data_IF_570880113015
#
_entry.id   IF_570880113015
#
_cell.length_a   1.000
_cell.length_b   1.000
_cell.length_c   1.000
_cell.angle_alpha   90.00
_cell.angle_beta   90.00
_cell.angle_gamma   90.00
#
_symmetry.space_group_name_H-M   'P 1'
#
loop_
_entity.id
_entity.type
_entity.pdbx_description
1 polymer ?
#
# COMPACT_ATOMS: atom_id res chain seq x y z
N UNK A 1 22.14 11.37 -3.57
CA UNK A 1 22.33 12.21 -3.14
C UNK A 1 21.46 12.97 -1.83
N UNK A 2 21.61 13.41 -0.71
CA UNK A 2 21.30 13.66 0.64
C UNK A 2 20.03 14.80 0.09
N UNK A 3 18.82 14.72 0.11
CA UNK A 3 18.02 15.85 0.66
C UNK A 3 18.71 16.93 0.53
N UNK A 4 17.62 18.15 0.19
CA UNK A 4 18.06 19.71 0.36
C UNK A 4 17.95 20.09 2.49
N UNK A 5 19.50 20.56 2.65
CA UNK A 5 19.25 20.24 3.97
C UNK A 5 18.19 21.83 4.54
N UNK A 6 18.00 22.61 3.60
CA UNK A 6 16.77 23.70 4.25
C UNK A 6 15.25 23.21 4.40
N UNK A 7 14.45 21.81 3.90
CA UNK A 7 14.11 21.17 4.70
C UNK A 7 13.64 20.83 5.92
N UNK A 8 15.05 20.33 6.72
CA UNK A 8 14.98 20.24 8.22
C UNK A 8 13.95 20.95 9.17
N UNK A 9 14.50 22.39 9.12
CA UNK A 9 13.11 22.61 9.80
C UNK A 9 11.97 22.77 9.61
N UNK A 10 11.63 22.48 8.53
CA UNK A 10 9.66 22.10 8.29
C UNK A 10 9.39 20.81 8.50
N UNK A 11 10.14 19.79 7.86
CA UNK A 11 9.94 18.81 8.71
C UNK A 11 10.10 17.98 10.12
N UNK A 12 10.93 18.78 10.39
CA UNK A 12 10.99 18.61 12.32
C UNK A 12 9.72 19.55 12.97
N UNK A 13 8.92 20.65 12.38
CA UNK A 13 8.08 21.55 12.64
C UNK A 13 6.79 20.53 12.48
N UNK A 14 6.17 20.08 11.34
CA UNK A 14 5.53 18.94 11.11
C UNK A 14 5.28 17.76 11.59
N UNK A 15 6.38 17.03 12.72
CA UNK A 15 6.84 16.44 13.26
C UNK A 15 6.76 17.02 14.91
N UNK A 16 6.29 17.78 15.06
CA UNK A 16 6.06 18.57 16.57
C UNK A 16 7.22 18.20 17.00
N UNK A 17 8.86 18.40 16.53
CA UNK A 17 9.68 18.06 17.20
C UNK A 17 10.19 19.74 17.68
N UNK A 18 10.90 19.68 19.16
CA UNK A 18 11.90 20.40 19.27
C UNK A 18 13.19 20.54 18.77
N UNK A 19 13.92 21.41 18.75
CA UNK A 19 15.35 21.24 18.34
C UNK A 19 16.06 20.68 19.09
N UNK A 20 15.87 20.80 20.25
CA UNK A 20 16.65 19.74 21.19
C UNK A 20 16.00 18.36 21.28
N UNK A 21 14.90 17.73 21.15
CA UNK A 21 14.59 16.78 20.80
C UNK A 21 15.40 16.07 19.40
N UNK A 22 15.41 16.84 18.14
CA UNK A 22 15.57 16.31 16.99
C UNK A 22 17.40 15.75 17.26
N UNK A 23 17.96 16.87 18.07
CA UNK A 23 19.44 16.66 18.25
C UNK A 23 19.76 15.43 19.05
N UNK A 24 18.91 14.97 19.69
CA UNK A 24 18.95 13.47 20.79
C UNK A 24 18.92 12.55 20.28
N UNK A 25 17.79 12.80 19.11
CA UNK A 25 17.37 11.72 18.37
C UNK A 25 18.51 11.62 17.04
N UNK A 26 19.31 12.30 16.71
CA UNK A 26 19.86 12.17 15.57
C UNK A 26 21.35 11.87 16.50
N UNK A 27 21.70 12.08 17.65
CA UNK A 27 22.86 11.85 18.64
C UNK A 27 24.16 13.16 18.12
N UNK A 28 23.82 14.43 18.06
CA UNK A 28 23.92 15.66 18.07
C UNK A 28 23.48 16.70 18.51
N UNK A 29 23.80 18.00 19.05
CA UNK A 29 24.25 18.60 19.66
C UNK A 29 22.43 19.91 19.64
N UNK A 30 21.74 20.36 20.25
CA UNK A 30 20.68 21.19 19.77
C UNK A 30 21.81 22.34 18.99
N UNK A 31 22.93 23.09 19.80
CA UNK A 31 23.76 24.31 19.16
C UNK A 31 23.86 24.11 17.52
N UNK A 32 24.24 22.66 17.66
CA UNK A 32 24.18 22.36 15.94
C UNK A 32 23.08 22.05 15.06
N UNK A 33 22.28 21.61 15.53
CA UNK A 33 20.86 21.78 14.88
C UNK A 33 20.24 23.46 14.79
N UNK A 34 20.56 24.29 15.47
CA UNK A 34 20.47 26.08 15.48
C UNK A 34 21.31 26.28 14.48
N UNK A 35 22.48 25.90 14.53
CA UNK A 35 23.18 26.62 13.54
C UNK A 35 23.09 26.04 11.95
N UNK A 36 22.73 24.75 12.23
CA UNK A 36 22.58 24.06 10.77
C UNK A 36 21.18 24.77 10.25
N UNK A 37 19.71 24.88 10.66
CA UNK A 37 18.34 25.64 10.29
C UNK A 37 18.67 26.83 9.54
N UNK A 38 19.82 27.53 10.69
CA UNK A 38 20.29 28.98 10.49
C UNK A 38 21.14 28.97 9.08
N UNK A 39 21.56 28.01 8.75
CA UNK A 39 22.36 28.35 7.41
C UNK A 39 23.83 28.61 8.01
N UNK A 40 24.13 28.47 9.38
CA UNK A 40 25.69 29.28 9.83
C UNK A 40 26.20 28.27 9.95
N UNK A 41 26.76 27.00 9.35
CA UNK A 41 27.63 26.44 9.22
C UNK A 41 27.46 25.28 8.37
N UNK A 42 28.76 25.52 8.10
CA UNK A 42 28.76 24.00 6.56
C UNK A 42 28.98 22.59 7.54
N UNK A 43 28.03 21.82 7.29
CA UNK A 43 27.57 20.55 7.90
C UNK A 43 28.25 19.53 7.14
N UNK A 44 28.46 18.65 8.48
CA UNK A 44 29.44 17.09 7.97
C UNK A 44 28.08 16.14 7.44
N UNK A 45 28.68 15.63 6.21
CA UNK A 45 27.53 14.71 5.62
C UNK A 45 27.24 13.56 7.10
N UNK A 46 27.90 12.94 7.71
CA UNK A 46 27.73 12.12 8.80
C UNK A 46 26.77 12.42 9.58
N UNK A 47 26.67 13.87 10.48
CA UNK A 47 26.00 14.59 11.17
C UNK A 47 24.29 14.94 10.19
N UNK A 48 24.61 15.45 8.95
CA UNK A 48 23.21 15.81 8.13
C UNK A 48 22.63 14.07 8.15
N UNK A 49 23.27 13.00 7.58
CA UNK A 49 22.41 11.92 7.03
C UNK A 49 21.60 11.30 8.40
N UNK A 50 22.39 11.43 9.87
CA UNK A 50 21.96 11.29 10.65
C UNK A 50 20.88 11.52 11.46
N UNK A 51 20.83 13.02 11.15
CA UNK A 51 19.43 13.89 11.17
C UNK A 51 18.68 13.65 10.23
N UNK A 52 18.33 13.47 8.80
CA UNK A 52 17.54 12.52 8.23
C UNK A 52 17.45 11.56 8.42
N UNK A 53 17.77 10.40 9.13
CA UNK A 53 17.58 8.99 9.32
C UNK A 53 16.69 9.18 10.76
N UNK A 54 17.05 10.52 11.82
CA UNK A 54 15.92 10.52 12.71
C UNK A 54 14.76 10.68 12.11
N UNK A 55 14.74 11.65 11.69
CA UNK A 55 13.12 12.57 11.17
C UNK A 55 12.45 11.22 10.24
N UNK A 56 13.58 10.72 9.39
CA UNK A 56 12.46 9.34 8.56
C UNK A 56 11.91 8.47 9.41
N UNK A 57 12.48 8.09 10.23
CA UNK A 57 12.11 7.06 11.27
C UNK A 57 10.84 7.58 12.30
N UNK A 58 10.64 8.90 12.17
CA UNK A 58 10.04 9.52 13.65
C UNK A 58 8.32 9.61 12.53
N UNK A 59 8.79 9.61 11.04
CA UNK A 59 7.55 9.97 10.00
C UNK A 59 7.24 8.21 10.26
N UNK A 60 8.27 7.76 9.71
CA UNK A 60 7.32 6.40 9.44
C UNK A 60 6.77 5.83 10.94
N UNK A 61 6.63 6.24 11.71
CA UNK A 61 5.81 5.83 13.06
C UNK A 61 4.59 6.68 13.04
N UNK A 62 4.47 7.94 12.60
CA UNK A 62 3.46 8.22 12.64
C UNK A 62 2.30 8.43 11.45
N UNK A 63 2.55 7.70 10.49
CA UNK A 63 1.87 7.42 9.24
C UNK A 63 1.26 5.88 9.73
N UNK A 64 -0.08 5.98 9.35
CA UNK A 64 -1.13 5.70 9.31
C UNK A 64 -0.23 4.09 8.66
N UNK A 65 -0.64 2.90 9.10
CA UNK A 65 -0.34 1.41 8.72
C UNK A 65 -1.91 1.37 7.75
N UNK A 66 -1.26 0.04 6.67
CA UNK A 66 -2.39 -0.87 5.99
C UNK A 66 -3.21 -1.31 7.00
N UNK A 67 -2.39 -1.77 8.26
CA UNK A 67 -3.57 -2.79 9.26
C UNK A 67 -4.78 -1.63 9.92
N UNK A 68 -4.50 -0.58 9.61
CA UNK A 68 -5.60 1.08 10.25
C UNK A 68 -6.51 1.12 9.85
N UNK A 69 -6.45 0.66 8.57
CA UNK A 69 -7.11 0.90 7.58
C UNK A 69 -7.82 -0.15 6.41
N UNK A 70 -7.30 -0.83 6.55
CA UNK A 70 -7.96 -1.85 5.85
C UNK A 70 -9.63 -2.54 6.09
N UNK A 71 -9.96 -2.72 4.95
CA UNK A 71 -11.10 -3.80 5.16
C UNK A 71 -10.93 -5.22 5.54
N UNK A 72 -11.28 -6.07 6.51
CA UNK A 72 -11.07 -7.17 6.63
C UNK A 72 -11.88 -8.01 6.49
N UNK A 73 -11.95 -9.30 6.11
CA UNK A 73 -12.53 -10.16 5.49
C UNK A 73 -12.83 -10.19 3.81
N UNK A 74 -11.60 -10.43 2.95
CA UNK A 74 -11.27 -10.45 1.33
C UNK A 74 -11.89 -11.26 0.86
N UNK A 75 -13.81 -10.59 0.41
CA UNK A 75 -14.09 -11.32 -0.62
C UNK A 75 -13.40 -11.39 -1.69
N UNK A 76 -13.38 -13.06 -1.76
CA UNK A 76 -12.10 -13.08 -3.29
C UNK A 76 -13.07 -14.73 -3.51
N UNK A 77 -12.40 -15.25 -4.72
CA UNK A 77 -13.05 -16.58 -5.21
C UNK A 77 -11.39 -17.69 -6.13
N UNK A 78 -12.05 -18.79 -5.67
CA UNK A 78 -11.21 -20.10 -5.65
C UNK A 78 -10.29 -19.92 -7.40
N UNK A 79 -9.55 -20.20 -7.54
CA UNK A 79 -8.60 -20.50 -8.97
C UNK A 79 -9.79 -21.57 -9.73
N UNK A 80 -10.23 -22.77 -8.82
CA UNK A 80 -11.14 -23.73 -9.29
C UNK A 80 -12.30 -23.35 -9.82
N UNK A 81 -13.06 -22.39 -9.16
CA UNK A 81 -14.23 -21.64 -9.59
C UNK A 81 -14.55 -21.60 -10.54
N UNK A 82 -15.98 -21.63 -11.47
CA UNK A 82 -16.37 -21.25 -12.55
C UNK A 82 -16.06 -19.61 -12.83
N UNK A 83 -16.14 -19.54 -14.19
CA UNK A 83 -17.12 -17.94 -14.11
C UNK A 83 -18.05 -17.64 -13.88
N UNK A 84 -18.65 -18.56 -14.27
CA UNK A 84 -20.75 -18.02 -13.54
C UNK A 84 -20.16 -17.74 -11.73
N UNK A 85 -19.65 -18.66 -11.10
CA UNK A 85 -19.60 -18.58 -9.32
C UNK A 85 -18.48 -16.95 -9.08
N UNK A 86 -18.00 -16.72 -9.68
CA UNK A 86 -17.44 -15.38 -9.63
C UNK A 86 -18.02 -14.14 -10.12
N UNK A 87 -19.27 -14.21 -11.61
CA UNK A 87 -19.79 -13.19 -11.27
C UNK A 87 -21.05 -13.41 -10.28
N UNK A 88 -21.20 -14.13 -10.21
CA UNK A 88 -22.61 -14.29 -8.94
C UNK A 88 -22.06 -13.80 -7.20
N UNK A 89 -20.37 -14.15 -7.14
CA UNK A 89 -19.72 -13.26 -5.97
C UNK A 89 -19.58 -11.90 -6.13
N UNK A 90 -19.53 -11.33 -7.74
CA UNK A 90 -18.91 -10.03 -7.88
C UNK A 90 -20.64 -9.51 -7.78
N UNK A 91 -21.85 -9.92 -8.40
CA UNK A 91 -22.86 -9.32 -8.20
C UNK A 91 -23.87 -9.22 -6.97
N UNK A 92 -23.46 -10.29 -5.75
CA UNK A 92 -23.88 -10.42 -4.51
C UNK A 92 -23.09 -9.37 -4.16
N UNK A 93 -21.42 -8.89 -3.96
CA UNK A 93 -21.43 -7.97 -3.09
C UNK A 93 -20.98 -6.48 -3.81
N UNK A 94 -21.45 -6.42 -5.04
CA UNK A 94 -21.29 -4.86 -5.97
C UNK A 94 -20.00 -4.93 -6.18
N UNK A 95 -19.04 -5.93 -6.28
CA UNK A 95 -17.60 -5.53 -6.73
C UNK A 95 -17.28 -5.68 -8.45
N UNK A 96 -16.67 -4.85 -9.08
CA UNK A 96 -16.00 -5.48 -10.54
C UNK A 96 -15.20 -6.34 -10.44
N UNK A 97 -14.17 -6.58 -9.51
CA UNK A 97 -13.03 -7.36 -9.14
C UNK A 97 -13.19 -8.40 -8.27
N UNK A 98 -12.27 -9.58 -8.05
CA UNK A 98 -12.07 -10.49 -6.95
C UNK A 98 -10.33 -10.54 -6.91
N UNK A 99 -10.20 -10.92 -6.38
CA UNK A 99 -8.71 -11.50 -5.64
C UNK A 99 -8.82 -12.91 -6.09
N UNK A 100 -8.44 -13.80 -6.54
CA UNK A 100 -8.09 -15.24 -6.69
C UNK A 100 -6.97 -15.88 -6.05
N UNK A 101 -7.49 -16.30 -5.03
CA UNK A 101 -6.88 -17.76 -4.29
C UNK A 101 -6.80 -18.78 -4.66
N UNK A 102 -6.05 -19.39 -4.54
CA UNK A 102 -5.86 -21.29 -4.59
C UNK A 102 -5.30 -21.39 -3.17
N UNK A 103 -6.33 -22.17 -2.29
CA UNK A 103 -6.54 -22.55 -1.11
C UNK A 103 -5.87 -21.38 -0.61
N UNK A 104 -5.06 -20.95 0.48
CA UNK A 104 -4.90 -19.37 1.27
C UNK A 104 -3.75 -18.56 0.47
N UNK A 105 -3.36 -18.94 -0.51
CA UNK A 105 -2.57 -18.35 -1.46
C UNK A 105 -3.12 -17.87 -2.50
N UNK A 106 -2.90 -16.24 -2.46
CA UNK A 106 -3.14 -15.50 -3.76
C UNK A 106 -2.70 -15.99 -4.87
N UNK A 107 -3.39 -15.84 -5.70
CA UNK A 107 -2.66 -16.13 -7.03
C UNK A 107 -2.48 -15.71 -8.02
N UNK A 108 -3.57 -14.56 -8.33
CA UNK A 108 -3.84 -13.95 -9.42
C UNK A 108 -5.61 -13.02 -8.95
N UNK A 109 -5.68 -12.32 -10.16
CA UNK A 109 -7.06 -11.21 -9.99
C UNK A 109 -8.31 -11.87 -11.66
N UNK A 110 -9.47 -11.00 -11.45
CA UNK A 110 -10.18 -11.53 -11.66
C UNK A 110 -11.30 -10.02 -11.77
N UNK A 111 -11.52 -9.99 -13.05
CA UNK A 111 -12.08 -8.39 -13.01
C UNK A 111 -13.55 -8.75 -14.30
N UNK A 112 -14.71 -7.95 -13.99
CA UNK A 112 -16.10 -7.82 -14.65
C UNK A 112 -15.47 -7.83 -16.36
N UNK A 113 -14.63 -6.90 -16.47
CA UNK A 113 -13.80 -6.46 -18.08
C UNK A 113 -13.34 -8.43 -18.54
N UNK A 114 -12.38 -9.21 -17.84
CA UNK A 114 -11.76 -10.34 -17.99
C UNK A 114 -13.33 -11.13 -18.37
N UNK A 115 -14.21 -10.94 -17.70
CA UNK A 115 -15.24 -12.20 -17.42
C UNK A 115 -16.24 -12.14 -18.80
N UNK A 116 -15.80 -10.45 -18.93
CA UNK A 116 -17.17 -9.85 -20.15
C UNK A 116 -16.40 -10.12 -21.60
N UNK A 117 -15.08 -10.06 -21.57
CA UNK A 117 -14.23 -11.04 -22.76
C UNK A 117 -14.58 -12.21 -23.09
N UNK A 118 -14.68 -12.91 -22.37
CA UNK A 118 -14.89 -14.39 -21.95
C UNK A 118 -16.37 -15.00 -22.93
N UNK A 119 -17.62 -14.22 -22.10
CA UNK A 119 -18.41 -13.85 -22.55
C UNK A 119 -18.95 -13.58 -24.45
N UNK A 120 -18.02 -12.74 -24.85
CA UNK A 120 -18.41 -12.13 -25.68
C UNK A 120 -17.72 -12.47 -26.72
N UNK A 121 -15.96 -13.11 -26.39
CA UNK A 121 -15.19 -13.31 -27.58
C UNK A 121 -14.68 -14.79 -26.59
N UNK A 122 -15.43 -15.65 -26.80
CA UNK A 122 -14.63 -17.22 -26.65
C UNK A 122 -13.92 -17.56 -27.04
N UNK A 123 -12.31 -17.93 -26.94
CA UNK A 123 -11.36 -18.76 -26.94
C UNK A 123 -11.31 -19.95 -27.33
N UNK A 124 -12.62 -20.19 -27.22
CA UNK A 124 -12.97 -21.75 -27.78
C UNK A 124 -14.24 -22.78 -27.87
N UNK A 125 -14.72 -23.75 -27.79
CA UNK A 125 -16.15 -24.15 -27.91
C UNK A 125 -16.53 -24.04 -26.25
N UNK A 126 -15.68 -24.07 -25.32
CA UNK A 126 -16.11 -24.46 -23.70
C UNK A 126 -17.10 -23.21 -23.36
N UNK A 127 -18.25 -23.26 -22.72
CA UNK A 127 -19.07 -22.29 -22.17
C UNK A 127 -18.71 -21.51 -21.39
N UNK A 128 -18.71 -20.70 -21.68
CA UNK A 128 -18.06 -19.35 -20.81
C UNK A 128 -18.13 -20.00 -18.88
N UNK A 129 -19.60 -20.07 -18.97
CA UNK A 129 -19.84 -20.30 -17.63
C UNK A 129 -19.39 -21.48 -16.71
N UNK A 130 -18.73 -22.14 -17.71
CA UNK A 130 -18.03 -23.88 -16.94
C UNK A 130 -16.23 -23.64 -17.30
N UNK A 131 -15.90 -22.33 -18.13
CA UNK A 131 -14.52 -22.29 -17.85
C UNK A 131 -13.81 -21.81 -16.56
N UNK A 132 -12.92 -22.35 -15.67
CA UNK A 132 -12.38 -22.05 -14.56
C UNK A 132 -11.62 -20.51 -14.64
N UNK A 133 -11.88 -20.13 -13.41
CA UNK A 133 -11.36 -18.27 -12.96
C UNK A 133 -9.80 -18.50 -13.42
N UNK A 134 -8.72 -19.72 -13.36
CA UNK A 134 -7.58 -19.57 -13.43
C UNK A 134 -7.48 -19.72 -14.87
N UNK A 135 -8.15 -20.18 -15.64
CA UNK A 135 -7.55 -20.00 -17.25
C UNK A 135 -7.53 -19.05 -17.68
N UNK A 136 -8.42 -17.53 -17.17
CA UNK A 136 -8.63 -16.44 -17.98
C UNK A 136 -7.83 -15.69 -16.61
N UNK A 137 -7.62 -16.16 -15.41
CA UNK A 137 -7.04 -14.58 -14.52
C UNK A 137 -6.39 -14.02 -14.70
N UNK A 138 -5.70 -12.37 -14.34
CA UNK A 138 -4.83 -12.01 -14.94
C UNK A 138 -3.79 -11.67 -13.57
N UNK A 139 -3.18 -10.71 -14.15
CA UNK A 139 -1.99 -10.28 -12.98
C UNK A 139 -2.70 -9.84 -11.23
N UNK A 140 -2.14 -10.46 -10.55
CA UNK A 140 -3.62 -10.07 -8.97
C UNK A 140 -3.37 -8.61 -8.44
N UNK A 141 -3.44 -8.73 -7.47
CA UNK A 141 -3.62 -7.11 -6.46
C UNK A 141 -2.14 -6.90 -6.02
N UNK A 142 -1.33 -6.23 -6.13
CA UNK A 142 -0.02 -6.19 -5.42
C UNK A 142 -0.53 -7.06 -3.48
N UNK A 143 0.36 -7.02 -3.13
CA UNK A 143 0.65 -7.58 -1.99
C UNK A 143 1.62 -6.55 -0.68
N UNK A 144 1.19 -6.06 0.49
CA UNK A 144 1.85 -5.65 1.40
C UNK A 144 1.96 -6.50 2.28
N UNK A 145 3.04 -5.63 3.71
CA UNK A 145 2.63 -6.43 5.17
C UNK A 145 1.62 -5.45 5.84
N UNK A 146 1.14 -6.11 6.81
CA UNK A 146 0.36 -5.03 7.54
C UNK A 146 0.98 -3.75 8.22
N UNK A 147 2.14 -3.34 8.31
CA UNK A 147 2.92 -2.47 9.03
C UNK A 147 3.09 -1.53 7.93
N UNK A 148 2.67 -1.47 7.01
CA UNK A 148 2.80 -1.02 5.48
C UNK A 148 2.10 0.72 5.44
N UNK A 149 2.96 1.37 5.12
CA UNK A 149 2.82 3.02 5.23
C UNK A 149 1.68 3.09 4.67
N UNK A 150 1.04 4.30 4.53
CA UNK A 150 0.11 5.00 4.06
C UNK A 150 0.19 5.72 2.77
N UNK A 151 1.82 6.33 2.88
CA UNK A 151 2.54 6.36 1.89
C UNK A 151 2.45 5.63 0.37
N UNK A 152 2.75 4.68 0.26
CA UNK A 152 3.21 3.22 -0.01
C UNK A 152 1.94 3.18 -0.74
N UNK A 153 0.59 2.62 0.25
CA UNK A 153 -0.45 2.47 -0.05
C UNK A 153 -0.71 3.09 -1.21
N UNK A 154 -1.04 4.65 -0.96
CA UNK A 154 -1.43 5.92 -1.65
C UNK A 154 -0.26 5.70 -3.12
N UNK A 155 0.97 5.19 -3.42
CA UNK A 155 1.49 5.54 -4.28
C UNK A 155 1.00 3.95 -5.71
N UNK A 156 0.72 2.84 -4.77
CA UNK A 156 0.27 1.81 -5.17
C UNK A 156 -1.01 1.51 -6.22
N UNK A 157 -1.81 2.92 -5.40
CA UNK A 157 -3.72 2.58 -5.75
C UNK A 157 -3.63 3.58 -6.63
N UNK A 158 -3.00 4.31 -6.83
CA UNK A 158 -2.60 5.34 -8.05
C UNK A 158 -3.10 4.57 -9.57
N UNK A 159 -1.97 3.24 -9.27
CA UNK A 159 -1.79 2.19 -9.97
C UNK A 159 -2.70 1.04 -10.42
N UNK A 160 -2.87 0.59 -9.36
CA UNK A 160 -4.05 -0.58 -8.89
C UNK A 160 -5.05 -0.07 -8.27
N UNK A 161 -6.65 -0.82 -8.58
CA UNK A 161 -7.65 -1.35 -8.22
C UNK A 161 -7.54 -1.19 -6.84
N UNK A 162 -7.05 -2.21 -6.32
CA UNK A 162 -6.68 -2.32 -4.44
C UNK A 162 -5.72 -2.85 -4.21
N UNK A 163 -5.15 -2.89 -2.58
CA UNK A 163 -3.59 -3.71 -2.33
C UNK A 163 -4.53 -4.68 -1.43
N UNK A 164 -3.62 -5.84 -1.36
CA UNK A 164 -4.00 -7.09 -0.39
C UNK A 164 -3.01 -6.39 0.69
N UNK A 165 -3.37 -6.91 1.91
CA UNK A 165 -2.92 -7.13 3.30
C UNK A 165 -2.43 -8.09 3.68
N UNK A 166 -1.11 -8.35 4.14
CA UNK A 166 -0.40 -9.57 4.79
C UNK A 166 0.28 -9.66 6.05
N UNK A 167 -0.15 -10.36 6.86
CA UNK A 167 0.11 -10.43 8.19
C UNK A 167 0.75 -12.53 7.82
N UNK A 168 2.20 -12.78 7.82
CA UNK A 168 2.62 -13.98 8.23
C UNK A 168 2.22 -14.83 7.12
N UNK A 169 2.38 -13.97 5.75
CA UNK A 169 2.35 -14.93 4.53
C UNK A 169 0.97 -15.21 3.95
N UNK A 170 0.12 -15.08 5.26
CA UNK A 170 -1.72 -14.69 5.05
C UNK A 170 -2.20 -13.58 4.52
N UNK A 171 -3.07 -13.68 3.43
CA UNK A 171 -4.05 -12.31 2.93
C UNK A 171 -4.72 -12.36 4.42
N UNK A 172 -5.04 -10.67 4.98
CA UNK A 172 -6.07 -10.94 6.51
C UNK A 172 -6.71 -9.10 6.03
N UNK A 173 -6.33 -8.76 5.14
CA UNK A 173 -7.08 -7.40 4.44
C UNK A 173 -6.58 -6.93 3.33
N UNK A 174 -7.89 -6.02 3.16
CA UNK A 174 -7.40 -5.57 1.18
C UNK A 174 -7.40 -3.80 1.69
N UNK A 175 -7.15 -2.78 1.10
CA UNK A 175 -7.50 -1.58 1.25
C UNK A 175 -7.56 -1.30 -0.19
N UNK A 176 -8.45 0.26 -0.68
CA UNK A 176 -9.25 0.09 -1.92
C UNK A 176 -8.76 2.01 -1.85
N UNK A 177 -9.30 2.42 -3.21
CA UNK A 177 -9.24 4.05 -3.06
C UNK A 177 -10.13 4.00 -2.08
N UNK A 178 -11.37 3.91 -1.99
CA UNK A 178 -12.44 4.01 -0.93
C UNK A 178 -12.09 3.92 0.39
N UNK A 179 -11.26 3.27 1.03
CA UNK A 179 -10.41 3.51 2.16
C UNK A 179 -9.71 4.81 2.06
N UNK A 180 -8.86 4.75 1.47
CA UNK A 180 -7.68 5.81 1.18
C UNK A 180 -8.72 7.31 1.62
N UNK A 181 -10.26 7.26 0.75
CA UNK A 181 -10.52 8.88 1.42
C UNK A 181 -11.57 8.65 2.15
N UNK A 182 -11.68 7.73 2.86
CA UNK A 182 -12.16 7.68 4.23
C UNK A 182 -11.16 8.27 5.51
N UNK A 183 -10.15 8.00 5.03
CA UNK A 183 -9.21 8.09 6.20
C UNK A 183 -8.49 10.03 6.16
N UNK A 184 -9.28 10.67 5.31
CA UNK A 184 -9.21 12.31 5.11
C UNK A 184 -10.17 12.89 5.41
N UNK A 185 -11.38 12.42 5.79
CA UNK A 185 -12.43 12.74 6.47
C UNK A 185 -12.69 12.84 7.88
#
# INVERSE_FOLDING_TARGET
>A
MLPAIDIIPDRRRKLGLTQNQLADLAGVSQSYIAKLEAGKIEPSYLKVKAIFEALDKIERRKEVSAAEIMTTDVISVQASATIQEAIETMRSHGFSQLPVMDGDKHVGGVSERTLLDQVLYPDDDTPPGRKRVREIMEEGFPQVSEDAPLSLLSSLLKYYPAVLVQKKGKVVGIVTKADLLGTIG
#
